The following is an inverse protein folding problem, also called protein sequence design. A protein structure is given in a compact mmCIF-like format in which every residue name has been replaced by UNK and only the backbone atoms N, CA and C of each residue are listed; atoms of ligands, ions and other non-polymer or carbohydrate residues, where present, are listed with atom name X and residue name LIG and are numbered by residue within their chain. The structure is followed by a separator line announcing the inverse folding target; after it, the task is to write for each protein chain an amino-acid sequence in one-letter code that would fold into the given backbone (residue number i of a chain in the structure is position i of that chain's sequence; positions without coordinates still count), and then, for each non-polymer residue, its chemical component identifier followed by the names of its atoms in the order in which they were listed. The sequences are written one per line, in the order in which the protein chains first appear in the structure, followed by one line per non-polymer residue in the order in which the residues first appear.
data_IF_538191541310
#
_entry.id   IF_538191541310
#
_cell.length_a   1.000
_cell.length_b   1.000
_cell.length_c   1.000
_cell.angle_alpha   90.00
_cell.angle_beta   90.00
_cell.angle_gamma   90.00
#
_symmetry.space_group_name_H-M   'P 1'
#
loop_
_entity.id
_entity.type
_entity.pdbx_description
1 polymer ?
#
# COMPACT_ATOMS: atom_id res chain seq x y z
N UNK A 1 4.13 0.56 -2.72
CA UNK A 1 3.19 1.91 -2.57
C UNK A 1 1.87 1.12 -1.45
N UNK A 2 2.43 0.35 -0.29
CA UNK A 2 1.30 -0.34 0.45
C UNK A 2 1.39 0.77 1.53
N UNK A 3 2.11 1.49 1.92
CA UNK A 3 1.58 2.50 3.36
C UNK A 3 0.33 2.88 3.05
N UNK A 4 -0.09 3.35 1.58
CA UNK A 4 -1.41 3.82 1.59
C UNK A 4 -2.41 3.40 1.92
N UNK A 5 -2.16 1.86 1.46
CA UNK A 5 -3.31 0.63 1.45
C UNK A 5 -3.22 0.19 3.17
N UNK A 6 -2.70 0.29 3.98
CA UNK A 6 -2.38 0.56 5.96
C UNK A 6 -2.61 1.44 5.94
N UNK A 7 -3.79 2.55 5.08
CA UNK A 7 -4.07 3.63 5.79
C UNK A 7 -3.52 5.44 6.50
N UNK A 8 -2.14 5.04 5.87
CA UNK A 8 -1.33 6.14 5.91
C UNK A 8 -2.00 7.63 5.63
N UNK A 9 -2.45 8.25 6.59
CA UNK A 9 -2.90 10.02 6.08
C UNK A 9 -1.91 10.42 4.46
N UNK A 10 -0.75 10.53 5.22
CA UNK A 10 0.40 10.72 4.36
C UNK A 10 1.53 9.99 3.89
N UNK A 11 2.15 10.33 3.27
CA UNK A 11 3.01 9.41 2.11
C UNK A 11 3.92 10.87 1.64
N UNK A 12 5.49 10.27 2.05
CA UNK A 12 6.27 10.73 1.35
C UNK A 12 7.07 9.86 0.57
N UNK A 13 7.38 10.40 -0.84
CA UNK A 13 8.47 9.31 -1.65
C UNK A 13 9.61 10.38 -1.89
N UNK A 14 10.60 9.85 -2.31
CA UNK A 14 12.22 10.54 -2.40
C UNK A 14 12.94 10.81 -1.35
N UNK A 15 12.16 11.12 -0.36
CA UNK A 15 12.82 12.21 0.68
C UNK A 15 13.86 11.44 0.79
N UNK A 16 14.57 9.50 1.01
CA UNK A 16 15.90 9.25 1.65
C UNK A 16 16.55 9.14 0.58
N UNK A 17 16.42 9.52 -1.31
CA UNK A 17 17.07 9.35 -2.18
C UNK A 17 17.99 10.49 -1.77
N UNK A 18 19.54 9.99 -2.40
CA UNK A 18 20.61 10.97 -2.34
C UNK A 18 20.42 12.47 -3.02
N UNK A 19 21.07 13.02 -2.65
CA UNK A 19 20.85 14.74 -3.00
C UNK A 19 21.32 14.95 -4.72
N UNK A 20 22.22 13.76 -4.61
CA UNK A 20 22.74 13.91 -6.17
C UNK A 20 21.82 13.64 -7.35
N UNK A 21 20.57 13.26 -7.09
CA UNK A 21 19.38 12.92 -7.88
C UNK A 21 18.77 13.87 -8.10
N UNK A 22 18.80 14.80 -7.19
CA UNK A 22 17.44 16.63 -7.58
C UNK A 22 16.66 15.54 -7.76
N UNK A 23 16.10 14.64 -7.45
CA UNK A 23 14.33 14.70 -7.34
C UNK A 23 13.52 15.31 -6.49
N UNK A 24 12.34 16.31 -6.58
CA UNK A 24 11.33 16.77 -5.76
C UNK A 24 10.81 15.58 -5.03
N UNK A 25 10.93 16.09 -3.64
CA UNK A 25 10.23 14.94 -2.95
C UNK A 25 8.59 14.71 -3.69
N UNK A 26 7.98 13.76 -3.67
CA UNK A 26 5.97 13.70 -3.62
C UNK A 26 6.03 13.13 -2.70
N UNK A 27 4.09 13.91 -2.30
CA UNK A 27 3.76 13.82 -1.59
C UNK A 27 2.03 13.48 -1.79
N UNK A 28 1.85 12.21 -1.44
CA UNK A 28 0.47 11.37 -1.75
C UNK A 28 -0.58 11.58 -0.48
N UNK A 29 -1.65 12.36 -0.39
CA UNK A 29 -2.53 12.63 0.70
C UNK A 29 -3.38 11.10 0.11
N UNK A 30 -3.75 10.56 1.05
CA UNK A 30 -4.91 9.29 1.33
C UNK A 30 -6.28 10.26 1.39
N UNK A 31 -6.71 11.16 1.41
CA UNK A 31 -7.98 11.59 1.59
C UNK A 31 -7.80 12.45 0.15
N UNK A 32 -7.01 12.76 -0.80
CA UNK A 32 -7.43 13.16 -1.57
C UNK A 32 -7.09 11.77 -2.96
N UNK A 33 -6.82 11.17 -2.22
CA UNK A 33 -6.38 9.89 -3.57
C UNK A 33 -7.81 9.19 -3.53
N UNK A 34 -8.59 8.88 -2.14
CA UNK A 34 -9.93 8.38 -2.11
C UNK A 34 -11.18 9.14 -2.83
N UNK A 35 -10.81 10.22 -2.84
CA UNK A 35 -11.81 11.05 -3.29
C UNK A 35 -11.49 11.61 -4.90
N UNK A 36 -10.44 11.36 -5.02
CA UNK A 36 -9.81 11.03 -6.68
C UNK A 36 -10.47 10.29 -7.54
N UNK A 37 -10.52 9.18 -6.68
CA UNK A 37 -10.93 8.11 -7.26
C UNK A 37 -12.22 7.23 -7.25
N UNK A 38 -12.84 8.08 -6.63
CA UNK A 38 -14.69 7.64 -5.75
C UNK A 38 -14.18 6.97 -4.83
N UNK A 39 -13.34 6.24 -4.15
CA UNK A 39 -13.44 4.91 -3.71
C UNK A 39 -13.44 5.02 -1.77
N UNK A 40 -14.22 4.49 -1.22
CA UNK A 40 -13.93 3.98 -0.13
C UNK A 40 -12.86 3.77 0.66
N UNK A 41 -12.08 3.36 1.66
CA UNK A 41 -11.00 3.37 2.51
C UNK A 41 -11.00 1.28 2.55
N UNK A 42 -12.18 0.67 2.19
CA UNK A 42 -12.69 -0.45 1.53
C UNK A 42 -12.10 -0.98 0.36
N UNK A 43 -12.91 -0.17 -0.51
CA UNK A 43 -12.74 -0.53 -2.11
C UNK A 43 -11.08 0.16 -2.66
N UNK A 44 -10.40 0.90 -1.59
CA UNK A 44 -8.83 1.20 -2.24
C UNK A 44 -8.23 0.01 -2.01
N UNK A 45 -8.13 -0.71 -0.40
CA UNK A 45 -7.66 -1.99 -0.35
C UNK A 45 -7.84 -3.22 -1.55
N UNK A 46 -9.02 -2.89 -1.74
CA UNK A 46 -9.50 -4.14 -2.65
C UNK A 46 -9.24 -3.88 -3.96
N UNK A 47 -8.91 -2.37 -4.15
CA UNK A 47 -8.24 -2.19 -5.68
C UNK A 47 -6.94 -2.40 -5.70
N UNK A 48 -5.96 -2.29 -4.40
CA UNK A 48 -4.66 -2.64 -4.37
C UNK A 48 -4.38 -4.42 -4.15
N UNK A 49 -5.14 -4.59 -3.96
CA UNK A 49 -5.37 -6.17 -4.29
C UNK A 49 -5.49 -6.36 -5.71
N UNK A 50 -6.31 -6.21 -6.19
CA UNK A 50 -6.40 -6.74 -7.68
C UNK A 50 -5.50 -5.71 -8.60
N UNK A 51 -4.28 -4.84 -8.05
CA UNK A 51 -3.40 -4.23 -8.92
C UNK A 51 -2.45 -5.18 -8.65
N UNK A 52 -2.03 -6.05 -7.40
CA UNK A 52 -0.81 -6.91 -6.60
C UNK A 52 -0.58 -5.86 -5.61
N UNK A 53 -0.66 -6.81 -5.03
CA UNK A 53 0.14 -6.95 -3.09
C UNK A 53 1.38 -7.98 -2.91
N UNK A 54 2.17 -7.57 -2.34
CA UNK A 54 3.61 -8.62 -1.95
C UNK A 54 2.02 -10.06 -0.75
N UNK A 55 1.50 -10.23 -0.32
CA UNK A 55 0.40 -10.86 0.26
C UNK A 55 -0.73 -12.30 -0.46
N UNK A 56 -0.81 -11.75 -2.00
CA UNK A 56 -1.68 -12.51 -2.34
C UNK A 56 -0.77 -12.45 -4.05
N UNK A 57 -1.49 -13.56 -5.03
CA UNK A 57 -1.22 -13.36 -6.72
C UNK A 57 -2.27 -12.78 -6.99
N UNK A 58 -1.80 -11.79 -8.52
CA UNK A 58 -2.77 -11.23 -9.14
C UNK A 58 -3.36 -11.87 -10.08
N UNK A 59 -5.03 -11.53 -10.45
CA UNK A 59 -5.85 -11.86 -11.71
C UNK A 59 -4.96 -11.40 -13.05
N UNK A 60 -4.65 -12.41 -13.52
CA UNK A 60 -3.80 -11.97 -15.28
C UNK A 60 -4.84 -11.56 -15.89
N UNK A 61 -4.54 -10.04 -16.58
CA UNK A 61 -5.46 -9.56 -17.60
C UNK A 61 -6.44 -8.35 -16.60
N UNK A 62 -6.41 -8.19 -15.32
CA UNK A 62 -6.71 -7.39 -14.89
C UNK A 62 -5.90 -6.24 -14.11
N UNK A 63 -5.68 -5.10 -15.16
CA UNK A 63 -4.51 -4.19 -14.84
C UNK A 63 -5.55 -2.96 -14.23
N UNK A 64 -4.92 -2.13 -13.93
CA UNK A 64 -5.27 -0.38 -13.38
C UNK A 64 -6.93 -0.04 -13.57
N UNK A 65 -6.82 0.43 -15.00
CA UNK A 65 -8.39 0.71 -15.62
C UNK A 65 -9.14 -0.15 -15.11
N UNK A 66 -8.95 -1.44 -15.17
CA UNK A 66 -9.63 -2.45 -15.40
C UNK A 66 -9.96 -2.72 -13.92
N UNK A 67 -9.68 -2.92 -13.14
CA UNK A 67 -10.07 -3.13 -11.53
C UNK A 67 -10.47 -1.70 -11.01
N UNK A 68 -10.26 -1.02 -11.32
CA UNK A 68 -11.17 0.90 -11.39
C UNK A 68 -12.89 0.34 -11.22
N UNK A 69 -12.90 0.34 -12.82
CA UNK A 69 -14.04 -0.29 -13.94
C UNK A 69 -14.38 -0.95 -13.02
N UNK A 70 -14.14 -2.33 -12.56
CA UNK A 70 -14.83 -3.08 -11.97
C UNK A 70 -15.14 -3.00 -10.28
N UNK A 71 -14.66 -2.33 -9.76
CA UNK A 71 -14.68 -2.06 -8.53
C UNK A 71 -15.96 -0.85 -8.13
N UNK A 72 -15.41 0.15 -9.65
CA UNK A 72 -16.96 1.30 -9.32
C UNK A 72 -17.90 0.52 -9.57
N UNK A 73 -18.08 -0.59 -10.41
CA UNK A 73 -19.26 -1.83 -10.92
C UNK A 73 -19.66 -2.34 -9.83
N UNK A 74 -19.00 -3.29 -9.19
CA UNK A 74 -19.09 -4.02 -8.74
C UNK A 74 -19.26 -4.15 -7.01
N UNK A 75 -18.48 -2.67 -6.50
CA UNK A 75 -18.32 -2.42 -5.51
C UNK A 75 -16.91 -3.24 -4.08
N UNK A 76 -16.88 -4.52 -4.80
CA UNK A 76 -16.17 -5.51 -3.55
C UNK A 76 -15.41 -6.78 -4.40
N UNK A 77 -13.93 -7.37 -3.97
CA UNK A 77 -13.70 -8.32 -4.73
C UNK A 77 -14.42 -9.91 -4.93
N UNK A 78 -15.32 -9.69 -4.15
CA UNK A 78 -16.05 -11.20 -4.21
C UNK A 78 -17.51 -10.47 -5.08
N UNK A 79 -17.70 -9.44 -5.14
CA UNK A 79 -18.67 -9.47 -6.26
C UNK A 79 -18.12 -9.11 -7.69
N UNK A 80 -16.60 -8.95 -7.78
CA UNK A 80 -15.99 -8.89 -9.26
C UNK A 80 -16.05 -10.08 -9.02
N UNK A 81 -15.38 -11.04 -7.99
CA UNK A 81 -15.32 -12.48 -8.42
C UNK A 81 -16.31 -13.53 -9.03
N UNK A 82 -17.59 -12.57 -8.31
CA UNK A 82 -18.90 -13.17 -8.87
C UNK A 82 -19.21 -12.96 -10.68
N UNK A 83 -18.83 -12.14 -10.75
CA UNK A 83 -19.30 -11.68 -12.34
C UNK A 83 -18.42 -10.99 -13.34
N UNK A 84 -17.19 -11.68 -13.30
CA UNK A 84 -15.81 -11.49 -14.35
C UNK A 84 -16.12 -12.85 -14.63
N UNK A 85 -15.63 -12.91 -15.77
CA UNK A 85 -15.60 -14.00 -17.23
C UNK A 85 -14.38 -14.56 -16.89
N UNK A 86 -14.32 -16.28 -15.71
CA UNK A 86 -13.16 -16.67 -15.24
C UNK A 86 -12.34 -16.70 -16.30
N UNK A 87 -12.98 -18.07 -17.48
CA UNK A 87 -12.03 -18.20 -18.97
C UNK A 87 -11.17 -17.39 -19.35
N UNK A 88 -11.57 -15.97 -19.54
CA UNK A 88 -10.69 -14.82 -19.87
C UNK A 88 -10.12 -14.24 -18.61
N UNK A 89 -10.00 -14.18 -17.60
CA UNK A 89 -9.97 -14.01 -16.17
C UNK A 89 -9.86 -15.35 -15.28
N UNK A 90 -8.34 -15.95 -15.59
CA UNK A 90 -8.26 -16.99 -14.80
C UNK A 90 -8.27 -16.67 -13.69
N UNK A 91 -8.88 -16.92 -12.36
CA UNK A 91 -8.41 -16.92 -10.65
C UNK A 91 -7.53 -17.43 -10.17
N UNK A 92 -6.03 -17.29 -9.55
CA UNK A 92 -5.60 -18.22 -8.73
C UNK A 92 -6.26 -19.45 -8.27
N UNK A 93 -5.36 -20.73 -8.10
CA UNK A 93 -6.31 -21.36 -7.16
C UNK A 93 -5.73 -21.17 -5.52
N UNK A 94 -6.73 -21.05 -4.82
CA UNK A 94 -6.40 -20.80 -3.24
C UNK A 94 -6.09 -19.41 -3.27
N UNK A 95 -7.09 -18.62 -3.53
CA UNK A 95 -6.58 -17.19 -3.55
C UNK A 95 -6.98 -16.56 -2.38
N UNK A 96 -6.22 -16.46 -1.23
CA UNK A 96 -6.90 -15.86 0.26
C UNK A 96 -6.87 -14.31 -0.07
N UNK A 97 -7.53 -13.87 -0.48
CA UNK A 97 -7.27 -12.40 -0.73
C UNK A 97 -8.17 -11.32 0.21
N UNK A 98 -8.81 -11.97 1.14
CA UNK A 98 -9.72 -12.10 2.38
C UNK A 98 -8.85 -11.62 3.34
N UNK A 99 -7.80 -12.86 3.36
CA UNK A 99 -6.41 -12.83 4.72
C UNK A 99 -5.97 -11.60 4.32
N UNK A 100 -5.37 -11.31 3.03
CA UNK A 100 -4.50 -9.72 2.62
C UNK A 100 -5.30 -8.60 2.96
N UNK A 101 -6.91 -8.79 2.72
CA UNK A 101 -7.37 -7.71 3.01
C UNK A 101 -7.60 -7.31 4.37
N UNK A 102 -7.92 -8.17 5.27
CA UNK A 102 -7.64 -7.97 6.91
C UNK A 102 -6.59 -7.66 7.31
N UNK A 103 -5.14 -8.39 6.96
CA UNK A 103 -4.18 -7.63 7.62
C UNK A 103 -3.65 -6.00 6.78
N UNK A 104 -4.05 -5.58 5.75
CA UNK A 104 -4.36 -4.43 5.52
C UNK A 104 -5.35 -3.37 6.43
N UNK A 105 -6.39 -4.09 7.09
CA UNK A 105 -7.78 -3.29 7.76
C UNK A 105 -6.98 -3.11 9.20
N UNK A 106 -6.43 -4.31 9.85
CA UNK A 106 -5.82 -4.36 10.93
C UNK A 106 -4.08 -5.35 11.06
N UNK A 107 -3.99 -4.10 10.19
CA UNK A 107 -2.18 -4.83 10.59
C UNK A 107 -1.79 -4.80 12.49
N UNK A 108 -1.18 -5.13 12.33
CA UNK A 108 -0.41 -5.40 14.08
C UNK A 108 0.69 -4.49 13.48
N UNK A 109 0.17 -3.29 14.44
CA UNK A 109 1.17 -1.81 15.01
C UNK A 109 1.22 -1.85 16.39
N UNK A 110 2.54 -1.35 16.64
CA UNK A 110 2.97 -0.21 17.77
C UNK A 110 1.86 0.58 18.42
N UNK A 111 1.91 0.36 19.61
CA UNK A 111 1.25 2.07 20.05
C UNK A 111 1.39 3.08 19.89
N UNK A 112 1.14 3.90 18.95
CA UNK A 112 1.82 5.30 19.14
C UNK A 112 2.24 5.91 20.43
N UNK A 113 1.76 5.99 21.64
CA UNK A 113 1.59 6.32 22.47
C UNK A 113 2.38 5.87 23.49
N UNK A 114 2.65 4.65 23.27
CA UNK A 114 3.76 3.84 24.07
C UNK A 114 5.48 4.22 23.57
N UNK A 115 5.50 4.97 22.75
CA UNK A 115 6.83 5.85 21.81
C UNK A 115 6.75 6.89 22.20
N UNK A 116 8.28 7.28 22.90
CA UNK A 116 8.42 8.62 23.35
C UNK A 116 9.80 8.70 21.94
N UNK A 117 9.74 9.52 20.84
CA UNK A 117 10.80 9.59 19.83
C UNK A 117 11.94 11.19 20.84
N UNK A 118 12.81 10.63 20.99
CA UNK A 118 14.36 11.46 21.52
C UNK A 118 14.98 11.91 20.50
N UNK A 119 15.72 12.55 19.88
CA UNK A 119 16.84 12.36 19.15
C UNK A 119 17.99 13.13 20.17
N UNK A 120 19.24 12.13 20.54
CA UNK A 120 20.36 12.74 20.73
C UNK A 120 21.57 12.27 19.84
N UNK A 121 22.25 12.72 19.25
CA UNK A 121 23.75 12.53 18.37
C UNK A 121 25.01 12.79 19.68
N UNK A 122 25.32 11.31 19.67
CA UNK A 122 27.22 11.24 20.39
C UNK A 122 27.65 11.25 19.40
N UNK A 123 27.96 12.67 19.03
CA UNK A 123 29.26 12.82 17.74
C UNK A 123 30.39 11.93 18.37
N UNK A 124 31.45 11.80 19.17
CA UNK A 124 32.48 10.95 20.22
C UNK A 124 32.34 9.54 19.34
N UNK A 125 31.32 9.26 20.21
CA UNK A 125 30.46 8.16 19.67
C UNK A 125 30.50 7.06 18.18
N UNK A 126 29.69 8.37 17.73
CA UNK A 126 29.52 8.01 15.89
C UNK A 126 31.39 8.25 15.05
N UNK A 127 32.45 9.27 16.14
CA UNK A 127 33.51 9.90 15.07
C UNK A 127 34.19 7.56 15.47
N UNK A 128 34.22 7.70 16.27
CA UNK A 128 35.05 5.89 17.19
C UNK A 128 34.41 4.59 16.38
N UNK A 129 33.27 4.93 16.00
CA UNK A 129 32.51 3.82 15.12
C UNK A 129 32.96 4.03 14.11
N UNK A 130 32.96 5.10 13.63
CA UNK A 130 33.55 5.15 11.75
C UNK A 130 34.86 5.26 11.69
N UNK A 131 35.89 5.04 12.45
CA UNK A 131 36.72 5.34 12.20
C UNK A 131 37.65 3.73 13.02
N UNK A 132 36.84 2.87 13.44
CA UNK A 132 37.36 1.50 13.29
C UNK A 132 36.65 0.28 12.96
N UNK A 133 36.21 0.69 11.46
CA UNK A 133 36.43 -0.11 10.11
C UNK A 133 37.46 0.35 9.23
#
# INVERSE_FOLDING_TARGET
MDALAFGTPVLLRHLTFSEARKMAIQEFNLTSVLEGLGLTMDQFIDLCILLGCDYVDTIRGIGPKKALDLLHKYQSIDCVLKNIDKSKYPVPDDWPYEDAKKLFLNPEVTDPSSIEVCHQLDFLRLYFFTKAN
#
